data_IF_933127376210
#
_entry.id   IF_933127376210
#
_cell.length_a   1.000
_cell.length_b   1.000
_cell.length_c   1.000
_cell.angle_alpha   90.00
_cell.angle_beta   90.00
_cell.angle_gamma   90.00
#
_symmetry.space_group_name_H-M   'P 1'
#
loop_
_entity.id
_entity.type
_entity.pdbx_description
1 polymer ?
#
# COMPACT_ATOMS: atom_id res chain seq x y z
N UNK A 1 18.44 1.90 -19.61
CA UNK A 1 18.50 2.44 -17.75
C UNK A 1 16.98 2.96 -17.59
N UNK A 2 15.56 2.58 -17.15
CA UNK A 2 14.71 3.37 -16.80
C UNK A 2 15.56 4.46 -15.73
N UNK A 3 15.93 5.74 -16.25
CA UNK A 3 15.65 7.20 -14.80
C UNK A 3 14.83 7.32 -14.26
N UNK A 4 15.19 6.60 -12.58
CA UNK A 4 14.67 7.19 -11.52
C UNK A 4 14.44 8.43 -11.12
N UNK A 5 13.23 8.31 -10.92
CA UNK A 5 12.87 10.23 -10.19
C UNK A 5 13.55 10.37 -8.88
N UNK A 6 13.53 11.80 -9.09
CA UNK A 6 14.27 12.20 -7.64
C UNK A 6 13.18 11.85 -6.39
N UNK A 7 12.00 11.92 -6.22
CA UNK A 7 11.24 11.28 -5.20
C UNK A 7 11.70 10.03 -5.25
N UNK A 8 11.76 9.22 -6.16
CA UNK A 8 11.92 7.36 -6.13
C UNK A 8 13.37 7.42 -5.12
N UNK A 9 14.41 8.52 -5.55
CA UNK A 9 15.67 8.10 -5.38
C UNK A 9 15.48 8.37 -3.54
N UNK A 10 14.80 9.39 -3.94
CA UNK A 10 14.92 10.03 -1.95
C UNK A 10 14.16 8.79 -1.29
N UNK A 11 13.35 8.18 -1.86
CA UNK A 11 11.98 6.71 -0.56
C UNK A 11 13.52 6.26 -0.69
N UNK A 12 13.87 5.58 -1.67
CA UNK A 12 14.70 4.53 -2.01
C UNK A 12 16.05 4.25 -1.07
N UNK A 13 16.43 5.96 -0.05
CA UNK A 13 17.14 5.85 0.96
C UNK A 13 17.12 5.59 1.90
N UNK A 14 15.72 5.18 2.72
CA UNK A 14 15.05 4.38 3.58
C UNK A 14 15.08 3.10 3.40
N UNK A 15 15.16 1.97 4.91
CA UNK A 15 15.29 0.88 4.68
C UNK A 15 14.10 0.45 5.00
N UNK A 16 13.76 -0.83 4.03
CA UNK A 16 12.01 -1.71 3.87
C UNK A 16 11.42 -1.51 5.16
N UNK A 17 11.92 -1.35 6.23
CA UNK A 17 10.98 -1.23 7.78
C UNK A 17 10.40 0.30 7.32
N UNK A 18 10.88 1.36 7.01
CA UNK A 18 11.11 2.77 6.92
C UNK A 18 9.66 3.02 5.68
N UNK A 19 10.04 2.63 4.84
CA UNK A 19 9.27 2.72 3.72
C UNK A 19 7.68 2.23 3.71
N UNK A 20 7.58 1.02 4.34
CA UNK A 20 6.95 -0.09 4.96
C UNK A 20 5.48 0.83 5.89
N UNK A 21 6.60 1.94 6.74
CA UNK A 21 5.52 2.32 8.00
C UNK A 21 4.71 3.47 7.33
N UNK A 22 5.74 4.00 6.22
CA UNK A 22 5.09 5.25 5.34
C UNK A 22 3.84 5.01 4.85
N UNK A 23 3.61 3.74 4.06
CA UNK A 23 2.76 2.82 3.55
C UNK A 23 1.49 2.83 4.49
N UNK A 24 1.92 2.47 5.80
CA UNK A 24 0.91 2.32 7.12
C UNK A 24 0.54 3.81 7.20
N UNK A 25 1.30 4.64 6.88
CA UNK A 25 0.49 5.80 7.04
C UNK A 25 -0.43 6.13 6.27
N UNK A 26 0.06 6.04 4.88
CA UNK A 26 -1.09 6.39 3.49
C UNK A 26 -2.24 5.35 3.97
N UNK A 27 -2.22 4.38 4.26
CA UNK A 27 -3.43 3.48 4.52
C UNK A 27 -4.51 3.96 5.90
N UNK A 28 -3.51 4.74 6.69
CA UNK A 28 -4.74 4.88 7.98
C UNK A 28 -5.11 5.95 7.25
N UNK A 29 -4.30 7.18 6.56
CA UNK A 29 -4.90 8.45 6.08
C UNK A 29 -6.32 8.07 5.14
N UNK A 30 -5.85 6.76 3.87
CA UNK A 30 -7.36 6.49 3.62
C UNK A 30 -8.54 5.81 4.20
N UNK A 31 -8.17 4.84 5.41
CA UNK A 31 -9.33 4.56 6.10
C UNK A 31 -9.54 5.60 7.19
N UNK A 32 -9.06 6.96 7.71
CA UNK A 32 -9.69 8.15 8.14
C UNK A 32 -10.42 8.66 7.21
N UNK A 33 -10.20 9.05 5.82
CA UNK A 33 -10.94 9.75 5.04
C UNK A 33 -12.24 9.03 4.04
N UNK A 34 -12.03 7.48 4.59
CA UNK A 34 -13.23 7.17 3.87
C UNK A 34 -14.82 6.79 5.20
N UNK A 35 -13.96 6.74 6.75
CA UNK A 35 -14.82 7.26 7.79
C UNK A 35 -15.48 8.08 8.06
N UNK A 36 -14.89 9.24 7.34
CA UNK A 36 -15.37 11.02 7.61
C UNK A 36 -16.21 11.33 6.71
N UNK A 37 -16.09 10.51 5.30
CA UNK A 37 -16.68 10.75 4.42
C UNK A 37 -16.57 11.88 3.49
N UNK A 38 -14.78 12.41 3.37
CA UNK A 38 -14.56 13.47 2.99
C UNK A 38 -14.12 13.70 2.15
N UNK A 39 -13.25 13.59 1.60
CA UNK A 39 -12.36 13.88 -0.14
C UNK A 39 -11.91 13.13 -0.75
N UNK A 40 -12.62 12.64 -1.77
CA UNK A 40 -12.65 11.88 -3.05
C UNK A 40 -11.25 11.91 -3.51
N UNK A 41 -11.02 12.99 -4.07
CA UNK A 41 -9.63 13.74 -4.74
C UNK A 41 -8.35 12.97 -4.01
N UNK A 42 -8.15 13.52 -2.53
CA UNK A 42 -7.88 12.89 -1.47
C UNK A 42 -7.18 11.50 -1.41
N UNK A 43 -8.32 10.91 -0.97
CA UNK A 43 -8.16 9.24 -1.13
C UNK A 43 -7.19 8.75 -2.49
N UNK A 44 -7.95 9.50 -4.01
CA UNK A 44 -7.20 8.69 -4.93
C UNK A 44 -5.72 9.20 -5.06
N UNK A 45 -5.25 10.36 -4.65
CA UNK A 45 -4.00 10.52 -4.84
C UNK A 45 -3.07 9.73 -3.92
N UNK A 46 -3.34 9.33 -2.33
CA UNK A 46 -3.00 8.69 -1.69
C UNK A 46 -3.00 7.44 -2.00
N UNK A 47 -3.50 6.81 -2.58
CA UNK A 47 -4.55 5.28 -3.23
C UNK A 47 -3.36 5.33 -4.52
N UNK A 48 -2.84 6.38 -5.21
CA UNK A 48 -1.89 6.41 -6.70
C UNK A 48 -0.41 6.38 -5.88
N UNK A 49 -0.30 7.39 -5.04
CA UNK A 49 1.05 7.49 -4.27
C UNK A 49 1.23 5.79 -3.82
N UNK A 50 0.75 5.38 -2.77
CA UNK A 50 0.64 4.13 -2.31
C UNK A 50 1.15 2.60 -2.95
N UNK A 51 0.77 2.81 -4.00
CA UNK A 51 0.72 1.83 -5.51
C UNK A 51 2.78 2.34 -5.66
N UNK A 52 2.94 3.08 -5.68
CA UNK A 52 4.58 3.65 -5.73
C UNK A 52 5.28 2.94 -4.59
N UNK A 53 4.60 3.40 -3.52
CA UNK A 53 5.32 2.81 -2.32
C UNK A 53 5.99 1.26 -2.56
N UNK A 54 5.25 0.75 -3.09
CA UNK A 54 4.99 -0.82 -2.87
C UNK A 54 5.67 -1.35 -3.93
N UNK A 55 5.80 -0.58 -5.19
CA UNK A 55 6.53 -1.14 -6.42
C UNK A 55 8.05 -0.66 -6.43
N UNK A 56 8.66 0.44 -4.98
CA UNK A 56 9.27 0.58 -4.55
C UNK A 56 10.39 -0.07 -3.35
N UNK A 57 9.26 -0.54 -2.81
CA UNK A 57 9.53 -1.40 -1.45
C UNK A 57 9.84 -3.01 -2.05
N UNK A 58 8.94 -3.68 -2.59
CA UNK A 58 8.86 -5.03 -3.25
C UNK A 58 10.55 -5.41 -3.68
N UNK A 59 11.20 -4.54 -4.72
CA UNK A 59 12.32 -5.39 -4.59
C UNK A 59 13.45 -5.45 -3.69
N UNK A 60 13.64 -4.69 -3.03
CA UNK A 60 14.31 -4.51 -2.03
C UNK A 60 13.76 -6.37 -0.89
N UNK A 61 12.70 -6.46 -0.49
CA UNK A 61 12.23 -7.87 -0.15
C UNK A 61 12.37 -8.90 -0.74
N UNK A 62 11.96 -8.47 -1.87
CA UNK A 62 12.41 -9.97 -3.08
C UNK A 62 13.92 -10.27 -2.59
N UNK A 63 15.16 -9.28 -3.06
CA UNK A 63 16.37 -9.64 -2.57
C UNK A 63 16.91 -9.94 -1.04
N UNK A 64 16.25 -9.47 -0.29
CA UNK A 64 16.58 -10.43 0.91
C UNK A 64 15.32 -11.30 1.35
N UNK A 65 14.93 -12.47 0.05
CA UNK A 65 14.07 -13.78 0.22
C UNK A 65 12.67 -13.57 1.17
N UNK A 66 12.23 -12.32 1.22
CA UNK A 66 10.74 -12.59 1.60
C UNK A 66 9.98 -12.33 1.16
N UNK A 67 9.66 -13.57 0.23
CA UNK A 67 8.97 -13.62 -0.73
C UNK A 67 7.76 -13.75 -1.04
N UNK A 68 7.11 -13.87 0.33
CA UNK A 68 5.71 -14.56 0.64
C UNK A 68 4.57 -13.25 0.89
N UNK A 69 5.44 -12.51 1.71
CA UNK A 69 5.15 -10.64 2.34
C UNK A 69 5.51 -10.02 1.14
N UNK A 70 6.58 -9.86 0.10
CA UNK A 70 6.23 -9.39 -1.22
C UNK A 70 5.37 -9.65 -1.96
N UNK A 71 4.79 -11.36 -1.96
CA UNK A 71 3.80 -11.39 -2.92
C UNK A 71 2.39 -10.54 -2.13
N UNK A 72 2.27 -10.27 -1.16
CA UNK A 72 1.46 -10.01 -0.55
C UNK A 72 1.38 -8.39 -0.88
N UNK A 73 2.00 -7.68 -1.00
CA UNK A 73 2.42 -5.81 -1.11
C UNK A 73 1.94 -5.78 -2.65
N UNK A 74 2.19 -6.91 -3.06
CA UNK A 74 1.53 -6.86 -4.74
C UNK A 74 0.38 -7.04 -5.05
N UNK A 75 -0.80 -8.02 -4.26
CA UNK A 75 -1.90 -8.12 -3.99
C UNK A 75 -2.73 -6.52 -3.75
N UNK A 76 -2.05 -6.13 -2.57
CA UNK A 76 -2.42 -4.87 -2.40
C UNK A 76 -1.93 -3.75 -3.40
N UNK A 77 -1.24 -3.91 -4.32
CA UNK A 77 -0.97 -2.89 -5.17
C UNK A 77 -2.02 -3.34 -6.70
N UNK A 78 -2.42 -4.68 -6.62
CA UNK A 78 -3.56 -5.19 -7.44
C UNK A 78 -4.82 -4.47 -7.04
N UNK A 79 -5.11 -4.54 -5.90
CA UNK A 79 -6.68 -3.50 -5.33
C UNK A 79 -6.06 -2.27 -5.42
N UNK A 80 -5.56 -2.02 -5.20
CA UNK A 80 -5.07 -0.09 -5.27
C UNK A 80 -5.40 0.12 -6.62
N UNK A 81 -5.12 -0.71 -7.90
CA UNK A 81 -4.92 -0.52 -9.15
C UNK A 81 -6.35 -0.41 -9.99
N UNK A 82 -7.21 -1.75 -9.50
CA UNK A 82 -8.31 -2.17 -9.48
C UNK A 82 -9.57 -0.51 -8.76
N UNK A 83 -8.97 -0.50 -7.87
CA UNK A 83 -9.55 1.30 -7.64
C UNK A 83 -10.01 2.21 -7.88
N UNK A 84 -8.57 2.68 -8.84
CA UNK A 84 -8.45 3.70 -9.55
C UNK A 84 -9.12 3.46 -10.73
N UNK A 85 -9.30 2.68 -11.53
CA UNK A 85 -9.75 2.29 -12.39
C UNK A 85 -11.29 2.45 -12.31
N UNK A 86 -12.10 2.01 -11.25
CA UNK A 86 -13.32 1.54 -10.98
C UNK A 86 -14.03 2.61 -9.64
N UNK A 87 -13.11 3.59 -9.68
CA UNK A 87 -13.49 4.64 -8.58
C UNK A 87 -14.68 5.17 -8.63
N UNK A 88 -15.31 5.70 -10.01
CA UNK A 88 -16.79 6.71 -9.75
C UNK A 88 -17.93 5.45 -8.98
N UNK A 89 -17.68 4.12 -9.65
CA UNK A 89 -18.51 2.98 -8.86
C UNK A 89 -18.55 2.60 -7.61
N UNK A 90 -17.39 2.29 -7.30
CA UNK A 90 -16.77 2.64 -5.75
C UNK A 90 -17.68 3.26 -5.02
N UNK A 91 -16.96 4.83 -5.64
CA UNK A 91 -17.51 6.31 -4.68
C UNK A 91 -19.26 6.80 -4.56
N UNK A 92 -19.85 6.11 -5.77
CA UNK A 92 -21.74 6.13 -6.03
C UNK A 92 -22.09 5.25 -5.39
N UNK A 93 -21.65 3.73 -4.76
CA UNK A 93 -21.92 2.92 -4.09
C UNK A 93 -21.97 3.15 -2.97
N UNK A 94 -22.76 2.79 -2.02
CA UNK A 94 -22.56 2.65 -0.28
C UNK A 94 -22.22 1.32 -0.20
N UNK A 95 -22.33 0.10 -0.81
CA UNK A 95 -22.12 -1.23 -0.65
C UNK A 95 -20.33 -1.50 -0.68
N UNK A 96 -20.01 -0.74 -2.02
CA UNK A 96 -18.90 -1.15 -2.54
C UNK A 96 -17.79 0.29 -1.89
N UNK A 97 -18.39 1.24 -1.40
CA UNK A 97 -17.70 2.31 -0.57
C UNK A 97 -17.68 1.54 0.98
N UNK A 98 -18.28 0.74 1.42
CA UNK A 98 -17.93 0.02 2.91
C UNK A 98 -17.07 -0.97 2.59
N UNK A 99 -17.30 -2.22 1.36
CA UNK A 99 -16.64 -2.82 1.22
C UNK A 99 -15.12 -2.30 1.12
N UNK A 100 -15.08 -1.44 0.22
CA UNK A 100 -13.32 -0.32 -0.04
C UNK A 100 -12.89 -0.33 1.57
N UNK A 101 -14.10 0.44 2.25
CA UNK A 101 -13.53 0.78 3.90
C UNK A 101 -12.75 -0.44 4.75
N UNK A 102 -13.24 -1.53 4.45
CA UNK A 102 -13.24 -2.82 5.21
C UNK A 102 -11.69 -3.14 4.44
N UNK A 103 -11.78 -3.15 2.98
CA UNK A 103 -10.48 -3.78 2.34
C UNK A 103 -9.15 -3.02 3.26
N UNK A 104 -9.78 -1.55 3.13
CA UNK A 104 -8.32 -0.94 3.29
C UNK A 104 -7.75 -0.79 4.70
N UNK A 105 -9.29 -1.64 6.32
CA UNK A 105 -8.96 -1.75 6.81
C UNK A 105 -8.12 -2.70 7.36
N UNK A 106 -8.05 -3.94 7.04
CA UNK A 106 -7.69 -5.34 6.55
C UNK A 106 -6.02 -4.95 6.25
N UNK A 107 -5.65 -4.32 5.17
CA UNK A 107 -4.55 -3.96 4.33
C UNK A 107 -3.84 -3.16 5.58
N UNK A 108 -4.20 -2.33 6.18
CA UNK A 108 -3.67 -1.40 7.36
C UNK A 108 -3.14 -2.14 8.36
N UNK A 109 -3.89 -3.24 8.91
CA UNK A 109 -3.41 -3.99 9.85
C UNK A 109 -2.24 -4.89 9.09
N UNK A 110 -2.34 -5.69 8.18
CA UNK A 110 -1.37 -6.32 7.24
C UNK A 110 -0.06 -5.93 7.38
N UNK A 111 0.17 -4.78 6.59
CA UNK A 111 1.35 -3.98 6.07
C UNK A 111 1.74 -3.67 7.76
N UNK A 112 1.07 -2.92 8.60
CA UNK A 112 1.26 -2.88 9.74
C UNK A 112 2.02 -3.91 10.54
N UNK A 113 1.59 -5.01 10.25
CA UNK A 113 1.87 -6.24 10.97
C UNK A 113 3.84 -6.86 10.22
N UNK A 114 3.26 -6.60 9.18
CA UNK A 114 4.70 -6.85 8.10
C UNK A 114 6.17 -5.77 8.23
N UNK A 115 5.45 -4.69 8.74
CA UNK A 115 6.91 -3.61 9.07
C UNK A 115 7.43 -3.56 10.67
N UNK A 116 6.85 -4.43 11.44
CA UNK A 116 7.20 -5.04 12.63
C UNK A 116 7.76 -6.29 13.22
N UNK A 117 7.70 -7.37 12.33
CA UNK A 117 8.13 -8.70 12.03
C UNK A 117 9.11 -8.95 11.15
N UNK A 118 10.54 -9.38 11.84
CA UNK A 118 11.17 -9.94 10.82
C UNK A 118 10.92 -10.87 9.94
N UNK A 119 11.33 -11.41 8.52
CA UNK A 119 10.85 -12.64 8.11
C UNK A 119 10.59 -13.41 8.62
N UNK A 120 9.61 -14.81 8.08
CA UNK A 120 9.75 -16.19 8.83
C UNK A 120 11.46 -16.90 8.35
N UNK A 121 12.33 -16.58 8.99
CA UNK A 121 13.53 -17.29 8.06
C UNK A 121 13.02 -18.73 7.81
N UNK A 122 13.16 -19.53 6.75
CA UNK A 122 12.86 -20.93 6.22
C UNK A 122 13.33 -21.78 7.39
N UNK A 123 13.54 -22.44 8.74
CA UNK A 123 13.96 -23.91 9.14
C UNK A 123 13.87 -24.46 8.16
N UNK A 124 14.96 -24.86 6.85
CA UNK A 124 15.20 -26.20 6.35
C UNK A 124 15.44 -27.30 7.52
#
# INVERSE_FOLDING_TARGET
MIEVTPKQQIFMQDDVTTRLRRLVTHLSQIQSLWTQGSSEDLILALVDESRYFIEWTVPDMVKADDIDRACELVDLVRLLTRWLFHWDNIWTDAEQKQSASQEISYWLQRVSEISRTEPESMSA
#
